data_IF_339327298823
#
_entry.id   IF_339327298823
#
_cell.length_a   1.000
_cell.length_b   1.000
_cell.length_c   1.000
_cell.angle_alpha   90.00
_cell.angle_beta   90.00
_cell.angle_gamma   90.00
#
_symmetry.space_group_name_H-M   'P 1'
#
loop_
_entity.id
_entity.type
_entity.pdbx_description
1 polymer ?
#
# COMPACT_ATOMS: atom_id res chain seq x y z
N UNK A 1 -0.07 -41.70 43.15
CA UNK A 1 0.70 -41.39 41.85
C UNK A 1 0.66 -40.01 41.76
N UNK A 2 1.56 -39.28 41.12
CA UNK A 2 1.60 -37.68 41.24
C UNK A 2 0.56 -37.40 40.04
N UNK A 3 -0.42 -35.81 40.43
CA UNK A 3 -0.03 -34.64 39.55
C UNK A 3 -0.15 -34.64 38.35
N UNK A 4 -1.20 -34.42 37.05
CA UNK A 4 -1.00 -32.79 36.77
C UNK A 4 -2.15 -32.34 35.94
N UNK A 5 -3.08 -31.50 36.42
CA UNK A 5 -3.80 -30.81 35.14
C UNK A 5 -2.97 -29.73 34.72
N UNK A 6 -3.40 -30.37 33.33
CA UNK A 6 -2.87 -29.52 32.34
C UNK A 6 -3.93 -28.67 31.98
N UNK A 7 -3.66 -27.41 32.06
CA UNK A 7 -4.37 -26.39 31.81
C UNK A 7 -5.10 -26.11 30.09
N UNK A 8 -6.17 -26.13 29.73
CA UNK A 8 -6.76 -25.92 28.48
C UNK A 8 -6.64 -23.98 28.61
N UNK A 9 -5.48 -23.75 28.28
CA UNK A 9 -5.47 -22.37 28.03
C UNK A 9 -6.21 -22.06 26.97
N UNK A 10 -8.08 -21.41 27.09
CA UNK A 10 -8.44 -20.06 26.38
C UNK A 10 -7.32 -19.50 25.87
N UNK A 11 -8.31 -19.30 24.74
CA UNK A 11 -8.11 -18.19 23.61
C UNK A 11 -7.12 -17.97 22.49
N UNK A 12 -7.05 -18.28 20.98
CA UNK A 12 -7.40 -16.91 20.74
C UNK A 12 -8.32 -16.78 19.12
N UNK A 13 -8.90 -15.61 19.00
CA UNK A 13 -10.42 -15.19 18.36
C UNK A 13 -8.97 -15.08 16.98
N UNK A 14 -9.10 -15.97 16.01
CA UNK A 14 -8.77 -15.62 14.99
C UNK A 14 -9.75 -14.82 14.14
N UNK A 15 -10.28 -13.49 14.41
CA UNK A 15 -11.22 -12.84 13.77
C UNK A 15 -10.45 -12.85 12.56
N UNK A 16 -11.02 -13.78 11.19
CA UNK A 16 -10.71 -13.44 10.24
C UNK A 16 -11.73 -12.05 9.44
N UNK A 17 -11.15 -11.26 9.93
CA UNK A 17 -12.04 -10.07 9.21
C UNK A 17 -10.43 -10.31 7.58
N UNK A 18 -10.78 -9.93 6.40
CA UNK A 18 -9.81 -9.89 5.13
C UNK A 18 -9.01 -8.62 5.28
N UNK A 19 -7.74 -9.06 6.34
CA UNK A 19 -6.78 -7.92 6.43
C UNK A 19 -6.07 -7.63 4.34
N UNK A 20 -6.29 -6.74 4.25
CA UNK A 20 -5.91 -6.34 3.25
C UNK A 20 -4.69 -5.93 3.59
N UNK A 21 -3.47 -7.03 3.03
CA UNK A 21 -1.85 -7.15 3.01
C UNK A 21 -1.19 -6.82 1.62
N UNK A 22 -0.51 -5.86 2.04
CA UNK A 22 0.65 -5.87 1.22
C UNK A 22 1.37 -7.28 0.49
N UNK A 23 1.30 -7.43 -0.81
CA UNK A 23 2.10 -8.46 -1.24
C UNK A 23 3.40 -7.78 -2.23
N UNK A 24 4.44 -8.52 -1.94
CA UNK A 24 5.61 -8.44 -2.54
C UNK A 24 5.58 -9.08 -4.09
N UNK A 25 6.22 -8.74 -4.85
CA UNK A 25 6.41 -9.21 -6.29
C UNK A 25 7.60 -8.79 -6.49
N UNK A 26 8.54 -9.28 -7.43
CA UNK A 26 9.96 -9.73 -7.74
C UNK A 26 10.27 -8.77 -8.63
N UNK A 27 9.30 -8.49 -9.42
CA UNK A 27 9.41 -7.47 -10.99
C UNK A 27 8.49 -6.45 -10.78
N UNK A 28 9.15 -5.39 -10.20
CA UNK A 28 7.90 -3.83 -10.28
C UNK A 28 7.97 -3.70 -11.75
N UNK A 29 8.47 -3.81 -13.11
CA UNK A 29 8.47 -3.80 -14.12
C UNK A 29 7.48 -4.40 -14.94
N UNK A 30 7.33 -5.57 -14.66
CA UNK A 30 6.36 -6.27 -14.80
C UNK A 30 4.63 -6.15 -14.65
N UNK A 31 4.72 -5.34 -13.33
CA UNK A 31 3.60 -5.20 -12.60
C UNK A 31 3.18 -3.78 -13.78
N UNK A 32 4.05 -2.94 -13.62
CA UNK A 32 3.87 -1.55 -13.82
C UNK A 32 3.11 -1.65 -15.66
N UNK A 33 3.85 -2.60 -16.52
CA UNK A 33 3.69 -2.68 -17.48
C UNK A 33 2.17 -3.54 -17.80
N UNK A 34 2.05 -4.54 -16.83
CA UNK A 34 0.60 -5.42 -16.61
C UNK A 34 -0.68 -4.19 -16.86
N UNK A 35 -0.36 -3.17 -15.74
CA UNK A 35 -1.42 -2.12 -15.40
C UNK A 35 -1.62 -0.76 -16.37
N UNK A 36 -0.54 -0.73 -17.14
CA UNK A 36 -0.45 0.37 -18.26
C UNK A 36 -1.28 -0.56 -19.39
N UNK A 37 -1.09 -1.85 -19.86
CA UNK A 37 -1.49 -2.37 -20.53
C UNK A 37 -3.15 -2.63 -20.57
N UNK A 38 -3.43 -2.78 -19.34
CA UNK A 38 -5.04 -2.26 -18.65
C UNK A 38 -5.63 -0.96 -18.52
N UNK A 39 -4.80 -0.63 -19.29
CA UNK A 39 -5.74 1.02 -19.51
C UNK A 39 -5.61 1.68 -17.90
N UNK A 40 -4.45 1.55 -16.92
CA UNK A 40 -4.79 2.08 -15.76
C UNK A 40 -3.78 3.88 -15.69
N UNK A 41 -4.49 4.45 -15.47
CA UNK A 41 -3.76 5.82 -15.42
C UNK A 41 -2.73 5.60 -13.96
N UNK A 42 -1.11 6.26 -14.67
CA UNK A 42 -0.43 6.02 -13.23
C UNK A 42 -0.23 7.32 -12.73
N UNK A 43 0.18 7.71 -11.77
CA UNK A 43 0.73 8.58 -11.17
C UNK A 43 2.40 8.20 -9.90
N UNK A 44 3.02 8.63 -9.93
CA UNK A 44 4.40 8.08 -9.22
C UNK A 44 4.84 9.59 -8.23
N UNK A 45 5.55 9.53 -6.98
CA UNK A 45 6.05 10.11 -6.67
C UNK A 45 7.21 9.84 -5.84
N UNK A 46 8.21 10.10 -4.87
CA UNK A 46 8.90 10.02 -3.89
C UNK A 46 7.80 9.91 -2.60
N UNK A 47 8.44 9.08 -2.15
CA UNK A 47 7.19 9.18 -0.02
C UNK A 47 8.21 9.79 0.57
N UNK A 48 8.05 10.88 0.43
CA UNK A 48 8.31 12.13 1.46
C UNK A 48 7.28 12.78 2.78
N UNK A 49 7.90 13.55 3.23
CA UNK A 49 7.06 14.43 4.19
C UNK A 49 5.79 15.24 3.48
N UNK A 50 5.96 15.60 2.36
CA UNK A 50 5.07 16.31 1.79
C UNK A 50 3.62 15.45 1.25
N UNK A 51 4.23 14.24 0.90
CA UNK A 51 3.22 12.88 0.04
C UNK A 51 2.50 12.48 1.65
N UNK A 52 3.82 12.49 2.42
CA UNK A 52 3.03 11.78 4.01
C UNK A 52 1.21 13.00 4.63
N UNK A 53 1.85 14.37 4.34
CA UNK A 53 1.00 15.34 4.99
C UNK A 53 0.13 15.72 3.93
N UNK A 54 0.14 14.89 2.58
CA UNK A 54 -1.04 14.97 1.70
C UNK A 54 -2.13 13.79 1.94
N UNK A 55 -1.27 12.55 1.64
CA UNK A 55 -2.00 11.48 2.22
C UNK A 55 -2.99 11.49 3.72
N UNK A 56 -2.12 11.82 4.61
CA UNK A 56 -2.94 12.12 5.97
C UNK A 56 -3.87 13.07 6.05
N UNK A 57 -3.50 14.19 5.22
CA UNK A 57 -4.86 15.31 5.14
C UNK A 57 -5.97 15.04 4.24
N UNK A 58 -5.81 14.27 3.31
CA UNK A 58 -6.51 13.64 2.80
C UNK A 58 -7.60 12.47 2.50
N UNK A 59 -6.73 12.06 3.60
CA UNK A 59 -7.54 10.25 3.99
C UNK A 59 -9.33 10.47 3.35
N UNK A 60 -9.93 11.14 4.54
CA UNK A 60 -11.36 10.37 4.25
C UNK A 60 -11.67 10.58 2.27
N UNK A 61 -11.22 10.96 1.82
CA UNK A 61 -12.15 11.56 0.09
C UNK A 61 -10.88 10.37 -0.71
N UNK A 62 -9.51 10.09 -0.49
CA UNK A 62 -8.39 9.48 -1.67
C UNK A 62 -8.45 7.91 -1.08
N UNK A 63 -7.97 7.72 0.03
CA UNK A 63 -7.61 6.83 0.84
C UNK A 63 -8.12 6.36 2.40
N UNK A 64 -8.79 5.66 2.68
CA UNK A 64 -8.90 5.73 3.93
C UNK A 64 -7.18 5.05 5.02
N UNK A 65 -8.13 5.54 6.32
CA UNK A 65 -6.91 5.56 7.44
C UNK A 65 -6.47 4.04 7.31
N UNK A 66 -7.12 3.17 7.23
CA UNK A 66 -6.56 1.99 6.86
C UNK A 66 -5.34 1.50 5.73
N UNK A 67 -5.79 2.35 4.47
CA UNK A 67 -5.04 2.15 3.86
C UNK A 67 -3.82 2.81 3.50
N UNK A 68 -4.19 4.06 4.15
CA UNK A 68 -2.87 5.17 4.97
C UNK A 68 -1.98 4.40 5.66
N UNK A 69 -2.28 3.86 6.79
CA UNK A 69 -1.78 3.05 8.01
C UNK A 69 -0.55 1.91 7.25
N UNK A 70 -1.01 1.28 6.19
CA UNK A 70 -0.64 0.35 5.44
C UNK A 70 0.87 0.88 4.14
N UNK A 71 0.28 1.54 4.21
CA UNK A 71 1.40 2.63 3.15
C UNK A 71 2.60 2.84 3.80
N UNK A 72 2.30 3.50 5.37
CA UNK A 72 3.38 3.91 6.13
C UNK A 72 4.26 2.77 6.42
N UNK A 73 3.33 1.88 7.00
CA UNK A 73 3.85 0.39 7.29
C UNK A 73 4.85 -0.16 6.38
N UNK A 74 4.65 -0.21 5.06
CA UNK A 74 4.73 -0.86 4.00
C UNK A 74 6.52 0.00 3.65
N UNK A 75 6.41 1.45 3.54
CA UNK A 75 7.21 2.34 3.16
C UNK A 75 8.63 1.83 4.31
N UNK A 76 8.04 2.16 5.42
CA UNK A 76 8.98 1.68 6.75
C UNK A 76 9.59 0.32 6.24
N UNK A 77 9.31 -0.86 5.64
CA UNK A 77 9.51 -2.14 5.41
C UNK A 77 10.26 -2.02 4.09
N UNK A 78 10.39 -1.16 3.22
CA UNK A 78 10.70 -1.13 2.27
C UNK A 78 11.98 -0.31 1.82
N UNK A 79 12.10 0.95 3.15
CA UNK A 79 13.11 1.67 3.22
C UNK A 79 14.05 0.37 4.21
N UNK A 80 14.07 -0.18 4.39
CA UNK A 80 14.67 -1.11 5.60
C UNK A 80 15.22 -2.17 4.67
N UNK A 81 14.42 -2.66 3.70
CA UNK A 81 14.88 -3.84 2.87
C UNK A 81 15.34 -3.63 1.56
N UNK A 82 15.28 -2.35 0.96
CA UNK A 82 15.76 -1.91 -0.30
C UNK A 82 15.91 -2.67 -1.11
N UNK A 83 14.51 -3.25 -1.47
CA UNK A 83 14.70 -4.01 -2.81
C UNK A 83 14.94 -3.94 -3.79
N UNK A 84 15.64 -4.03 -4.91
CA UNK A 84 16.18 -3.18 -5.87
C UNK A 84 15.82 -3.52 -7.27
N UNK A 85 14.51 -4.18 -6.88
CA UNK A 85 13.71 -4.70 -8.62
C UNK A 85 12.45 -5.32 -8.37
N UNK A 86 12.18 -5.22 -6.80
CA UNK A 86 10.63 -5.54 -6.49
C UNK A 86 10.19 -4.56 -5.76
N UNK A 87 8.91 -4.44 -5.45
CA UNK A 87 8.01 -3.81 -5.02
C UNK A 87 6.89 -4.55 -4.28
N UNK A 88 6.29 -3.71 -3.21
CA UNK A 88 5.20 -3.96 -2.43
C UNK A 88 3.87 -3.72 -2.93
N UNK A 89 2.68 -4.40 -3.80
CA UNK A 89 1.57 -4.32 -4.04
C UNK A 89 0.62 -3.71 -2.81
N UNK A 90 -0.05 -2.88 -2.86
CA UNK A 90 -1.75 -2.93 -1.84
C UNK A 90 -2.61 -2.23 -2.68
N UNK A 91 -3.91 -2.83 -2.12
CA UNK A 91 -4.66 -3.01 -3.02
C UNK A 91 -5.49 -1.15 -2.47
N UNK A 92 -5.73 -0.42 -3.38
CA UNK A 92 -6.62 0.66 -3.23
C UNK A 92 -7.98 0.66 -3.30
N UNK A 93 -8.78 0.14 -1.74
CA UNK A 93 -9.98 0.57 -2.14
C UNK A 93 -10.45 1.25 -1.25
N UNK A 94 -11.45 2.26 -1.93
CA UNK A 94 -12.11 3.01 -0.67
C UNK A 94 -13.72 2.68 -0.91
N UNK A 95 -14.10 2.58 -0.10
CA UNK A 95 -15.57 2.69 0.31
C UNK A 95 -16.09 3.38 -0.27
N UNK A 96 -16.08 4.69 0.58
CA UNK A 96 -16.81 5.78 0.08
C UNK A 96 -17.22 6.11 -1.21
N UNK A 97 -16.27 5.68 -1.84
CA UNK A 97 -16.16 6.77 -3.41
C UNK A 97 -15.74 5.52 -4.40
N UNK A 98 -16.13 4.28 -4.21
CA UNK A 98 -16.35 3.10 -5.09
C UNK A 98 -14.51 3.04 -5.98
N UNK A 99 -14.05 3.21 -5.48
CA UNK A 99 -12.79 4.08 -5.77
C UNK A 99 -11.50 2.70 -6.07
N UNK A 100 -11.42 1.55 -7.31
CA UNK A 100 -10.53 0.62 -6.90
C UNK A 100 -9.46 1.04 -7.53
N UNK A 101 -7.76 0.51 -7.00
CA UNK A 101 -6.94 0.72 -7.98
C UNK A 101 -6.03 -0.28 -7.13
N UNK A 102 -4.81 0.31 -7.60
CA UNK A 102 -3.32 -0.69 -6.86
C UNK A 102 -2.21 0.54 -6.30
N UNK A 103 -1.83 0.21 -5.56
CA UNK A 103 -0.43 1.26 -4.74
C UNK A 103 0.74 0.45 -4.93
N UNK A 104 1.69 0.83 -5.40
CA UNK A 104 3.46 0.51 -5.46
C UNK A 104 3.96 0.90 -4.48
N UNK A 105 4.54 0.55 -4.02
CA UNK A 105 5.79 0.71 -3.22
C UNK A 105 7.50 0.16 -3.59
N UNK A 106 7.85 1.12 -3.88
CA UNK A 106 9.48 0.44 -4.41
C UNK A 106 10.40 1.03 -4.05
N UNK A 107 11.68 0.85 -3.90
CA UNK A 107 13.18 1.43 -3.49
C UNK A 107 13.79 1.78 -4.53
N UNK A 108 14.12 2.86 -4.62
CA UNK A 108 14.76 3.61 -5.41
C UNK A 108 16.26 4.18 -4.82
N UNK A 109 17.59 3.95 -5.61
CA UNK A 109 18.87 4.66 -4.93
C UNK A 109 19.13 5.83 -4.71
N UNK A 110 18.62 6.88 -5.29
CA UNK A 110 18.84 8.12 -5.30
C UNK A 110 17.52 8.68 -4.48
N UNK A 111 16.57 8.37 -4.66
CA UNK A 111 14.94 9.23 -4.28
C UNK A 111 14.29 8.58 -2.88
N UNK A 112 14.64 7.13 -2.62
CA UNK A 112 14.43 6.19 -1.63
C UNK A 112 12.70 5.71 -1.89
N UNK A 113 11.68 5.75 -1.14
CA UNK A 113 10.81 4.90 -1.20
C UNK A 113 9.66 5.76 -2.28
N UNK A 114 9.99 5.24 -3.12
CA UNK A 114 8.71 5.65 -4.31
C UNK A 114 7.19 4.82 -4.30
N UNK A 115 6.45 6.25 -4.06
CA UNK A 115 4.77 5.24 -4.08
C UNK A 115 4.36 5.54 -5.88
N UNK A 116 3.18 4.69 -5.95
CA UNK A 116 2.96 4.88 -7.42
C UNK A 116 1.43 4.02 -7.16
N UNK A 117 0.67 5.06 -7.61
CA UNK A 117 -0.98 4.78 -7.38
C UNK A 117 -1.41 4.40 -9.02
N UNK A 118 -2.12 3.23 -9.15
CA UNK A 118 -2.44 3.08 -10.64
C UNK A 118 -4.45 3.16 -10.41
N UNK A 119 -4.95 3.64 -10.93
CA UNK A 119 -6.26 3.59 -11.33
C UNK A 119 -6.99 3.65 -12.69
N UNK A 120 -8.31 3.50 -12.92
CA UNK A 120 -9.23 3.20 -13.94
C UNK A 120 -9.85 5.15 -13.86
N UNK A 121 -9.92 5.69 -12.75
CA UNK A 121 -10.52 6.60 -12.21
C UNK A 121 -9.99 8.22 -12.17
N UNK A 122 -10.23 8.89 -13.81
CA UNK A 122 -9.67 9.80 -13.37
C UNK A 122 -9.46 10.92 -12.66
N UNK A 123 -10.90 11.11 -11.92
CA UNK A 123 -11.08 12.07 -10.87
C UNK A 123 -10.31 11.69 -9.65
N UNK A 124 -10.18 10.51 -9.60
CA UNK A 124 -9.45 9.77 -8.36
C UNK A 124 -7.59 10.55 -8.63
N UNK A 125 -7.56 10.00 -10.19
CA UNK A 125 -6.31 10.63 -10.39
C UNK A 125 -5.83 12.33 -10.35
N UNK A 126 -6.93 13.00 -10.16
CA UNK A 126 -6.75 14.46 -10.40
C UNK A 126 -6.81 14.99 -9.20
N UNK A 127 -6.94 14.07 -8.17
CA UNK A 127 -7.03 14.42 -6.77
C UNK A 127 -5.40 14.34 -5.86
N UNK A 128 -5.02 13.44 -6.89
CA UNK A 128 -3.19 13.22 -6.80
C UNK A 128 -2.40 14.84 -6.87
N UNK A 129 -1.62 15.11 -6.27
CA UNK A 129 -0.98 16.26 -6.20
C UNK A 129 -0.85 16.52 -7.50
N UNK A 130 -0.50 17.61 -8.76
CA UNK A 130 0.12 17.85 -9.60
C UNK A 130 1.44 17.47 -9.97
N UNK A 131 2.08 18.14 -8.83
CA UNK A 131 3.85 17.72 -8.82
C UNK A 131 4.24 16.59 -8.39
N UNK A 132 4.31 15.65 -9.04
CA UNK A 132 5.30 14.49 -8.39
C UNK A 132 6.75 15.19 -7.62
N UNK A 133 6.11 14.48 -6.25
CA UNK A 133 7.50 15.36 -5.41
C UNK A 133 8.79 14.69 -5.50
#
# INVERSE_FOLDING_TARGET
>A
MKSLIYVIFVILFTGCGPTSEAVYFKSQSALITQYRKAGMLEYNSRFNDKMISFLEKDQPQLISSHTYALIVKVSEKVRKEKPGIGCYQLDWIDSTSNIRGKILLEWHPTDGVIIRFFTTSEASMSRLPDQSF
#
